data_IF_419916688568
#
_entry.id   IF_419916688568
#
_cell.length_a   1.000
_cell.length_b   1.000
_cell.length_c   1.000
_cell.angle_alpha   90.00
_cell.angle_beta   90.00
_cell.angle_gamma   90.00
#
_symmetry.space_group_name_H-M   'P 1'
#
loop_
_entity.id
_entity.type
_entity.pdbx_description
1 polymer ?
#
# COMPACT_ATOMS: atom_id res chain seq x y z
N UNK A 1 -13.79 -34.02 46.84
CA UNK A 1 -14.13 -34.55 45.52
C UNK A 1 -13.62 -33.56 44.25
N UNK A 2 -12.12 -34.17 44.21
CA UNK A 2 -10.85 -33.15 43.50
C UNK A 2 -10.99 -33.78 41.92
N UNK A 3 -11.04 -32.51 41.35
CA UNK A 3 -11.01 -32.52 39.78
C UNK A 3 -9.43 -33.45 39.54
N UNK A 4 -9.28 -34.37 38.97
CA UNK A 4 -8.23 -35.09 37.97
C UNK A 4 -7.80 -33.92 37.23
N UNK A 5 -6.54 -33.19 37.31
CA UNK A 5 -5.66 -32.11 36.12
C UNK A 5 -5.52 -33.28 35.60
N UNK A 6 -5.97 -33.41 33.79
CA UNK A 6 -5.02 -34.10 32.93
C UNK A 6 -3.86 -33.20 32.37
N UNK A 7 -2.72 -34.33 32.62
CA UNK A 7 -2.04 -33.47 31.99
C UNK A 7 -1.67 -33.69 30.10
N UNK A 8 -1.79 -32.52 29.42
CA UNK A 8 -1.79 -32.19 28.37
C UNK A 8 -0.19 -31.72 28.23
N UNK A 9 0.20 -33.58 27.37
CA UNK A 9 1.25 -33.71 27.10
C UNK A 9 1.79 -32.77 26.47
N UNK A 10 2.78 -31.59 26.01
CA UNK A 10 3.00 -30.62 25.02
C UNK A 10 3.46 -31.12 23.44
N UNK A 11 2.19 -31.34 22.90
CA UNK A 11 2.35 -31.33 21.07
C UNK A 11 4.24 -31.67 20.88
N UNK A 12 5.11 -32.04 20.44
CA UNK A 12 6.13 -32.10 20.03
C UNK A 12 5.09 -31.02 18.16
N UNK A 13 5.80 -29.89 18.93
CA UNK A 13 6.10 -28.71 17.92
C UNK A 13 7.17 -28.82 16.81
N UNK A 14 6.36 -29.78 16.03
CA UNK A 14 7.18 -29.90 14.57
C UNK A 14 8.34 -28.82 14.17
N UNK A 15 9.34 -28.63 14.21
CA UNK A 15 10.57 -27.60 13.85
C UNK A 15 9.87 -27.25 12.52
N UNK A 16 9.16 -26.96 11.75
CA UNK A 16 8.58 -26.58 10.39
C UNK A 16 10.04 -26.30 9.89
N UNK A 17 10.86 -26.11 8.51
CA UNK A 17 11.27 -25.46 8.35
C UNK A 17 11.07 -24.00 7.82
N UNK A 18 12.37 -23.19 8.01
CA UNK A 18 12.07 -21.53 8.04
C UNK A 18 11.12 -21.50 6.37
N UNK A 19 10.41 -21.05 6.32
CA UNK A 19 10.01 -20.31 4.68
C UNK A 19 10.85 -19.90 4.23
N UNK A 20 11.07 -20.14 2.83
CA UNK A 20 12.70 -19.64 1.70
C UNK A 20 12.12 -17.92 1.59
N UNK A 21 12.70 -17.04 1.48
CA UNK A 21 12.22 -15.65 1.09
C UNK A 21 13.08 -15.15 -0.01
N UNK A 22 12.51 -14.58 -1.21
CA UNK A 22 13.00 -13.39 -1.84
C UNK A 22 12.74 -12.22 -1.69
N UNK A 23 13.14 -11.12 -1.89
CA UNK A 23 13.07 -9.58 -1.81
C UNK A 23 13.55 -9.25 -3.13
N UNK A 24 12.62 -8.55 -3.58
CA UNK A 24 12.64 -7.66 -4.59
C UNK A 24 12.04 -5.94 -4.11
N UNK A 25 13.21 -5.54 -4.88
CA UNK A 25 13.42 -3.92 -4.64
C UNK A 25 14.21 -3.64 -2.98
N UNK A 26 15.35 -2.68 -3.03
CA UNK A 26 16.05 -2.05 -2.40
C UNK A 26 15.89 -0.53 -1.73
N UNK A 27 14.91 -0.39 -2.52
CA UNK A 27 14.57 0.95 -2.35
C UNK A 27 13.80 1.51 -0.73
N UNK A 28 13.50 2.38 -0.15
CA UNK A 28 13.11 2.75 1.10
C UNK A 28 12.32 1.78 2.14
N UNK A 29 11.17 0.87 1.26
CA UNK A 29 10.84 0.06 1.91
C UNK A 29 11.14 -1.33 2.02
N UNK A 30 12.14 -1.50 0.83
CA UNK A 30 12.98 -2.96 0.99
C UNK A 30 13.94 -2.88 1.93
N UNK A 31 14.60 -1.54 2.62
CA UNK A 31 15.61 -1.68 3.05
C UNK A 31 15.45 -1.75 4.26
N UNK A 32 13.78 -1.05 4.63
CA UNK A 32 12.98 -1.13 6.09
C UNK A 32 12.80 -2.93 6.33
N UNK A 33 12.50 -3.68 5.03
CA UNK A 33 12.44 -5.10 5.54
C UNK A 33 13.59 -5.62 5.90
N UNK A 34 14.84 -5.52 5.53
CA UNK A 34 16.34 -5.94 5.67
C UNK A 34 16.10 -5.67 7.27
N UNK A 35 16.36 -4.22 7.19
CA UNK A 35 16.37 -4.10 8.47
C UNK A 35 15.64 -4.43 9.85
N UNK A 36 14.33 -4.62 9.50
CA UNK A 36 13.52 -5.67 10.39
C UNK A 36 13.79 -7.09 10.87
N UNK A 37 14.40 -7.57 9.41
CA UNK A 37 14.85 -9.53 9.30
C UNK A 37 16.14 -8.78 10.18
N UNK A 38 17.04 -8.13 10.05
CA UNK A 38 18.10 -8.12 10.84
C UNK A 38 17.78 -8.19 12.69
N UNK A 39 16.63 -7.27 12.93
CA UNK A 39 16.34 -6.79 14.35
C UNK A 39 15.80 -8.53 14.78
N UNK A 40 15.58 -8.77 13.71
CA UNK A 40 14.52 -10.34 14.33
C UNK A 40 15.79 -11.56 14.20
N UNK A 41 16.92 -11.03 14.31
CA UNK A 41 17.53 -12.42 14.44
C UNK A 41 17.60 -12.98 15.71
N UNK A 42 17.42 -14.64 15.89
CA UNK A 42 17.63 -15.07 16.95
C UNK A 42 16.14 -15.13 17.37
N UNK A 43 15.08 -14.58 17.17
CA UNK A 43 13.72 -14.40 17.85
C UNK A 43 12.77 -15.50 17.47
N UNK A 44 11.88 -15.91 17.61
CA UNK A 44 10.92 -16.83 17.13
C UNK A 44 9.97 -16.54 15.38
N UNK A 45 10.00 -14.72 15.54
CA UNK A 45 9.58 -14.49 14.37
C UNK A 45 10.90 -14.59 13.04
N UNK A 46 11.85 -14.34 13.53
CA UNK A 46 13.36 -14.56 12.34
C UNK A 46 13.54 -15.82 12.08
N UNK A 47 13.36 -16.86 13.35
CA UNK A 47 13.49 -18.40 12.96
C UNK A 47 12.23 -18.90 11.78
N UNK A 48 11.35 -17.89 11.17
CA UNK A 48 10.42 -18.43 10.69
C UNK A 48 10.60 -18.26 8.61
N UNK A 49 11.16 -17.10 8.77
CA UNK A 49 11.92 -16.88 7.44
C UNK A 49 13.15 -16.99 7.60
N UNK A 50 13.58 -17.30 6.30
CA UNK A 50 14.88 -17.61 5.62
C UNK A 50 15.08 -16.44 4.41
N UNK A 51 15.83 -15.25 4.56
CA UNK A 51 16.00 -14.58 3.29
C UNK A 51 17.26 -15.47 2.56
N UNK A 52 16.97 -15.89 1.19
CA UNK A 52 17.66 -16.50 0.77
C UNK A 52 18.09 -15.95 -0.78
N UNK A 53 17.48 -15.38 -1.36
CA UNK A 53 17.54 -14.20 -2.27
C UNK A 53 16.79 -12.26 -1.90
N UNK A 54 17.81 -11.44 -2.34
CA UNK A 54 17.64 -9.88 -2.54
C UNK A 54 18.07 -9.65 -3.77
N UNK A 55 17.13 -9.11 -4.43
CA UNK A 55 17.34 -8.23 -5.51
C UNK A 55 16.73 -6.68 -5.85
N UNK A 56 17.72 -5.93 -6.46
CA UNK A 56 17.17 -4.23 -7.06
C UNK A 56 17.41 -4.40 -8.78
N UNK A 57 17.37 -3.35 -9.35
CA UNK A 57 17.70 -3.21 -10.96
C UNK A 57 19.14 -3.55 -11.30
N UNK A 58 20.03 -3.64 -10.66
CA UNK A 58 21.59 -3.59 -10.83
C UNK A 58 21.65 -4.61 -10.25
N UNK A 59 21.44 -5.75 -9.15
CA UNK A 59 21.97 -6.22 -8.37
C UNK A 59 21.46 -7.64 -8.23
N UNK A 60 21.52 -8.72 -7.92
CA UNK A 60 21.08 -10.05 -7.11
C UNK A 60 21.84 -10.74 -6.47
N UNK A 61 21.67 -10.74 -5.24
CA UNK A 61 21.90 -11.85 -4.25
C UNK A 61 22.06 -13.10 -3.52
N UNK A 62 22.01 -13.92 -3.99
CA UNK A 62 21.94 -15.35 -3.58
C UNK A 62 22.49 -16.21 -2.37
N UNK A 63 21.57 -16.30 -1.75
CA UNK A 63 22.66 -18.03 -0.84
C UNK A 63 21.42 -18.87 -0.61
N UNK A 64 21.49 -20.30 -0.77
CA UNK A 64 20.31 -21.61 -0.10
C UNK A 64 21.08 -21.65 1.50
N UNK A 65 22.01 -20.90 2.28
CA UNK A 65 21.83 -20.95 3.64
C UNK A 65 21.41 -19.98 4.17
N UNK A 66 20.96 -18.63 3.41
CA UNK A 66 20.30 -17.71 4.01
C UNK A 66 21.66 -16.16 3.92
N UNK A 67 20.55 -15.58 3.57
CA UNK A 67 21.81 -14.32 3.53
C UNK A 67 21.46 -13.43 4.67
N UNK A 68 22.49 -12.69 5.06
CA UNK A 68 22.89 -11.71 5.86
C UNK A 68 22.37 -10.44 5.63
N UNK A 69 20.63 -9.85 6.50
CA UNK A 69 19.88 -8.52 5.62
C UNK A 69 21.03 -7.61 5.86
N UNK A 70 21.61 -7.00 6.70
CA UNK A 70 22.19 -6.25 7.13
C UNK A 70 23.68 -6.02 5.53
N UNK A 71 24.27 -7.03 5.61
CA UNK A 71 25.40 -7.15 4.32
C UNK A 71 24.22 -6.86 2.77
N UNK A 72 23.20 -7.56 2.44
CA UNK A 72 22.14 -7.21 1.66
C UNK A 72 21.96 -5.59 1.35
N UNK A 73 21.62 -5.05 2.81
CA UNK A 73 21.31 -4.09 2.72
C UNK A 73 22.51 -2.64 2.00
N UNK A 74 23.90 -3.68 2.87
CA UNK A 74 25.04 -2.72 1.96
C UNK A 74 25.41 -2.67 0.63
N UNK A 75 25.71 -4.02 0.43
CA UNK A 75 26.15 -4.79 -1.05
C UNK A 75 24.91 -3.75 -2.38
N UNK A 76 23.30 -4.30 -1.87
CA UNK A 76 22.49 -3.57 -2.79
C UNK A 76 22.59 -2.12 -2.94
N UNK A 77 22.97 -1.23 -2.31
CA UNK A 77 22.85 0.13 -1.83
C UNK A 77 24.60 0.96 -3.01
N UNK A 78 25.49 -0.15 -2.85
CA UNK A 78 26.86 0.12 -3.59
C UNK A 78 26.14 -0.34 -4.76
N UNK A 79 25.49 -1.14 -5.47
CA UNK A 79 25.82 -1.93 -6.64
C UNK A 79 26.07 -0.90 -7.78
N UNK A 80 26.60 -0.80 -8.90
CA UNK A 80 26.51 -0.08 -10.02
C UNK A 80 25.21 0.33 -10.49
N UNK A 81 24.98 1.42 -10.93
CA UNK A 81 24.22 0.71 -12.33
C UNK A 81 24.53 0.01 -13.38
N UNK A 82 23.20 -0.62 -13.74
CA UNK A 82 23.40 -2.10 -14.55
C UNK A 82 22.23 -2.10 -15.44
N UNK A 83 22.04 -1.81 -16.83
CA UNK A 83 21.02 -2.49 -17.73
C UNK A 83 20.48 -3.74 -16.93
N UNK A 84 20.97 -4.45 -17.03
CA UNK A 84 20.35 -5.69 -16.31
C UNK A 84 18.87 -5.65 -15.38
N UNK A 85 17.91 -5.91 -15.36
CA UNK A 85 16.67 -6.28 -14.43
C UNK A 85 16.92 -7.68 -13.68
N UNK A 86 16.97 -7.65 -12.81
CA UNK A 86 16.60 -8.90 -12.09
C UNK A 86 15.24 -8.90 -12.38
N UNK A 87 14.80 -10.03 -13.10
CA UNK A 87 13.20 -10.32 -13.00
C UNK A 87 13.25 -11.22 -12.24
N UNK A 88 11.43 -11.48 -11.80
CA UNK A 88 11.08 -12.52 -11.10
C UNK A 88 11.14 -13.96 -11.31
N UNK A 89 11.70 -14.58 -12.22
CA UNK A 89 12.53 -15.77 -12.46
C UNK A 89 13.62 -16.03 -11.65
N UNK A 90 14.56 -14.72 -10.99
CA UNK A 90 15.85 -15.16 -10.53
C UNK A 90 15.62 -15.49 -9.17
N UNK A 91 14.60 -14.96 -8.93
CA UNK A 91 13.59 -14.89 -7.67
C UNK A 91 13.11 -16.71 -7.50
N UNK A 92 12.35 -17.08 -8.33
CA UNK A 92 11.91 -18.35 -8.38
C UNK A 92 12.93 -19.27 -8.70
N UNK A 93 13.55 -19.07 -9.25
CA UNK A 93 15.14 -20.15 -9.17
C UNK A 93 15.99 -20.31 -7.71
N UNK A 94 16.39 -19.37 -6.99
CA UNK A 94 16.26 -19.08 -6.13
C UNK A 94 15.84 -19.58 -5.06
N UNK A 95 14.30 -19.86 -4.82
CA UNK A 95 13.27 -19.92 -3.72
C UNK A 95 12.96 -21.87 -4.19
N UNK A 96 13.65 -22.48 -5.23
CA UNK A 96 13.80 -23.37 -5.54
C UNK A 96 12.20 -24.24 -5.96
N UNK A 97 11.97 -25.25 -5.27
CA UNK A 97 10.49 -25.90 -5.41
C UNK A 97 10.14 -26.73 -4.85
N UNK A 98 10.75 -26.82 -3.14
CA UNK A 98 10.12 -26.97 -1.81
C UNK A 98 10.17 -26.48 -0.92
N UNK A 99 9.09 -26.86 0.15
CA UNK A 99 8.78 -26.03 1.25
C UNK A 99 7.95 -24.90 1.11
N UNK A 100 7.89 -23.91 1.96
CA UNK A 100 7.14 -22.65 2.05
C UNK A 100 7.98 -21.70 1.03
N UNK A 101 7.59 -20.91 0.05
CA UNK A 101 8.24 -20.06 -0.56
C UNK A 101 7.24 -18.90 -0.59
N UNK A 102 8.05 -17.65 -0.38
CA UNK A 102 7.50 -16.38 -0.19
C UNK A 102 8.35 -15.33 -1.04
N UNK A 103 7.79 -14.72 -2.05
CA UNK A 103 8.24 -12.96 -2.61
C UNK A 103 7.81 -12.31 -1.57
N UNK A 104 8.68 -11.30 -1.66
CA UNK A 104 8.40 -10.03 -1.06
C UNK A 104 8.55 -9.07 -2.51
N UNK A 105 7.68 -8.26 -2.50
CA UNK A 105 7.88 -7.09 -3.65
C UNK A 105 7.49 -5.97 -2.94
N UNK A 106 8.58 -5.29 -2.58
CA UNK A 106 8.95 -4.20 -2.32
C UNK A 106 9.27 -3.05 -3.62
N UNK A 107 9.05 -3.25 -4.61
CA UNK A 107 8.76 -2.27 -6.10
C UNK A 107 7.96 -1.63 -5.98
N UNK A 108 7.87 -0.70 -7.01
CA UNK A 108 6.92 -0.25 -7.64
C UNK A 108 6.59 -0.18 -9.48
N UNK A 109 7.12 -1.39 -9.70
CA UNK A 109 7.65 -2.18 -11.29
C UNK A 109 6.50 -2.67 -11.72
N UNK A 110 5.77 -1.95 -12.88
CA UNK A 110 4.55 -3.08 -13.69
C UNK A 110 5.21 -4.23 -14.11
N UNK A 111 6.45 -4.96 -14.49
CA UNK A 111 6.72 -6.23 -14.70
C UNK A 111 6.52 -7.04 -13.71
N UNK A 112 7.06 -6.78 -12.30
CA UNK A 112 7.01 -7.56 -11.29
C UNK A 112 5.34 -7.87 -10.77
N UNK A 113 5.01 -6.68 -11.19
CA UNK A 113 3.50 -7.07 -10.57
C UNK A 113 2.91 -8.15 -11.81
N UNK A 114 3.08 -8.21 -12.82
CA UNK A 114 1.95 -8.81 -14.19
C UNK A 114 2.55 -9.98 -13.99
N UNK A 115 4.17 -10.50 -13.06
CA UNK A 115 4.36 -11.91 -12.68
C UNK A 115 4.21 -12.57 -11.87
N UNK A 116 3.42 -11.62 -10.31
CA UNK A 116 2.15 -12.55 -9.57
C UNK A 116 1.46 -13.51 -10.00
N UNK A 117 0.75 -13.76 -11.00
CA UNK A 117 0.20 -14.47 -11.18
C UNK A 117 0.70 -15.93 -12.05
N UNK A 118 1.96 -15.77 -12.20
CA UNK A 118 2.61 -17.13 -12.71
C UNK A 118 3.74 -17.70 -11.88
N UNK A 119 4.08 -16.11 -10.17
CA UNK A 119 4.65 -16.57 -8.81
C UNK A 119 3.44 -17.84 -8.35
N UNK A 120 2.32 -17.23 -8.23
CA UNK A 120 1.55 -18.01 -7.35
C UNK A 120 1.14 -19.59 -7.98
N UNK A 121 0.85 -19.60 -9.33
CA UNK A 121 0.45 -20.74 -10.03
C UNK A 121 1.93 -21.61 -9.48
N UNK A 122 3.01 -21.41 -9.44
CA UNK A 122 4.37 -21.76 -9.46
C UNK A 122 4.50 -22.14 -7.77
N UNK A 123 3.43 -21.78 -7.07
CA UNK A 123 3.37 -22.02 -5.55
C UNK A 123 3.73 -21.41 -4.85
N UNK A 124 4.42 -20.31 -4.85
CA UNK A 124 5.03 -19.34 -4.28
C UNK A 124 4.47 -18.41 -3.85
N UNK A 125 3.75 -17.64 -2.48
CA UNK A 125 3.27 -16.85 -1.95
C UNK A 125 3.68 -15.49 -2.44
N UNK A 126 2.73 -14.59 -1.95
CA UNK A 126 3.40 -13.27 -2.73
C UNK A 126 2.92 -12.00 -1.76
N UNK A 127 4.25 -11.51 -1.05
CA UNK A 127 3.82 -10.52 -0.25
C UNK A 127 4.09 -9.08 -0.85
N UNK A 128 2.90 -7.88 -1.52
CA UNK A 128 3.51 -6.82 -2.07
C UNK A 128 3.31 -5.42 -1.27
N UNK A 129 3.43 -4.40 -1.64
CA UNK A 129 3.58 -3.23 -1.41
C UNK A 129 3.19 -2.22 -3.02
N UNK A 130 3.13 -3.41 -3.76
CA UNK A 130 3.18 -2.56 -5.14
C UNK A 130 1.61 -2.58 -5.55
N UNK A 131 1.10 -1.30 -5.66
CA UNK A 131 -0.63 -1.19 -5.82
C UNK A 131 -0.85 -1.20 -7.35
N UNK A 132 0.36 -1.40 -8.32
CA UNK A 132 -0.22 -1.48 -9.69
C UNK A 132 -0.29 -3.28 -9.69
N UNK A 133 -1.07 -4.43 -9.18
CA UNK A 133 -0.79 -5.42 -9.05
C UNK A 133 -2.28 -5.16 -8.73
N UNK A 134 -2.65 -4.78 -8.00
CA UNK A 134 -4.50 -4.54 -7.88
C UNK A 134 -5.24 -3.34 -7.89
N UNK A 135 -4.44 -2.62 -8.22
CA UNK A 135 -4.70 -0.86 -8.72
C UNK A 135 -4.68 -0.40 -10.13
N UNK A 136 -4.77 -1.37 -10.98
CA UNK A 136 -4.55 -1.27 -12.22
C UNK A 136 -5.41 -1.92 -13.38
N UNK A 137 -5.56 -3.12 -13.97
CA UNK A 137 -6.17 -3.81 -15.01
C UNK A 137 -6.99 -4.67 -13.58
N UNK A 138 -8.84 -4.76 -14.13
CA UNK A 138 -9.11 -5.70 -13.44
C UNK A 138 -8.93 -7.13 -13.82
N UNK A 139 -7.98 -7.19 -15.50
CA UNK A 139 -7.74 -8.57 -15.97
C UNK A 139 -6.63 -9.10 -14.80
N UNK A 140 -5.74 -8.51 -14.55
CA UNK A 140 -4.34 -9.18 -13.62
C UNK A 140 -4.73 -8.97 -12.40
N UNK A 141 -6.00 -8.20 -11.65
CA UNK A 141 -6.27 -8.67 -10.64
C UNK A 141 -6.87 -10.37 -10.24
N UNK A 142 -7.80 -10.41 -11.32
CA UNK A 142 -8.56 -11.75 -11.33
C UNK A 142 -7.72 -12.82 -11.68
N UNK A 143 -6.84 -13.19 -12.18
CA UNK A 143 -5.72 -13.89 -12.62
C UNK A 143 -4.88 -14.11 -11.44
N UNK A 144 -4.45 -13.30 -10.72
CA UNK A 144 -3.96 -12.76 -9.48
C UNK A 144 -4.73 -14.26 -8.06
N UNK A 145 -6.08 -14.17 -8.15
CA UNK A 145 -7.32 -14.27 -7.18
C UNK A 145 -7.34 -16.00 -7.87
N UNK A 146 -7.84 -16.33 -8.90
CA UNK A 146 -7.61 -17.51 -9.53
C UNK A 146 -6.33 -18.49 -9.57
N UNK A 147 -4.99 -17.69 -9.62
CA UNK A 147 -3.89 -18.36 -9.56
C UNK A 147 -3.73 -18.63 -7.90
N UNK A 148 -3.94 -18.11 -6.63
CA UNK A 148 -4.32 -17.95 -5.15
C UNK A 148 -5.21 -19.57 -5.16
N UNK A 149 -6.58 -19.59 -5.63
CA UNK A 149 -7.24 -20.52 -5.62
C UNK A 149 -7.50 -21.93 -5.90
N UNK A 150 -6.34 -21.68 -7.56
CA UNK A 150 -5.97 -23.18 -7.97
C UNK A 150 -4.44 -23.84 -7.40
N UNK A 151 -3.78 -22.83 -6.68
CA UNK A 151 -2.55 -23.54 -5.96
C UNK A 151 -2.97 -23.61 -4.53
N UNK A 152 -3.60 -22.88 -3.59
CA UNK A 152 -3.67 -22.39 -2.40
C UNK A 152 -2.45 -21.66 -1.98
N UNK A 153 -2.22 -20.68 -2.99
CA UNK A 153 -0.78 -19.79 -2.75
C UNK A 153 -1.50 -18.09 -1.67
N UNK A 154 -0.80 -17.55 -1.34
CA UNK A 154 -1.10 -16.51 -0.61
C UNK A 154 -0.87 -15.15 -1.83
N UNK A 155 -1.90 -14.46 -1.17
CA UNK A 155 -1.47 -12.99 -2.09
C UNK A 155 -1.27 -12.23 -1.08
N UNK A 156 -0.68 -11.63 -0.14
CA UNK A 156 -0.38 -10.32 1.08
C UNK A 156 -0.16 -9.07 0.22
N UNK A 157 -1.43 -8.41 0.17
CA UNK A 157 -1.53 -7.05 -0.31
C UNK A 157 -1.84 -5.64 0.88
N UNK A 158 -1.71 -6.07 2.22
CA UNK A 158 -2.37 -5.14 2.86
C UNK A 158 -1.43 -4.10 3.09
N UNK A 159 0.11 -3.99 2.22
CA UNK A 159 0.63 -2.94 2.45
C UNK A 159 0.62 -2.06 1.51
N UNK A 160 -0.36 -2.44 0.48
CA UNK A 160 -0.83 -1.71 -0.72
C UNK A 160 -2.23 -0.47 -0.27
N UNK A 161 -2.58 -0.13 0.79
CA UNK A 161 -3.20 0.82 0.75
C UNK A 161 -3.33 1.07 2.47
N UNK A 162 -3.04 2.29 2.72
CA UNK A 162 -3.11 2.74 4.08
C UNK A 162 -1.77 2.00 5.11
N UNK A 163 -0.82 1.64 4.29
CA UNK A 163 0.79 1.17 4.54
C UNK A 163 0.38 0.00 5.63
N UNK A 164 0.52 -0.07 7.20
CA UNK A 164 0.09 -0.54 7.77
C UNK A 164 -1.44 -1.03 8.54
N UNK A 165 -2.32 0.25 7.98
CA UNK A 165 -3.19 0.38 8.51
C UNK A 165 -4.19 -1.14 8.12
N UNK A 166 -5.18 -1.87 9.21
CA UNK A 166 -5.89 -2.92 8.79
C UNK A 166 -6.84 -2.75 7.98
N UNK A 167 -7.01 -1.85 6.87
CA UNK A 167 -8.00 -1.31 5.87
C UNK A 167 -8.47 -2.65 4.74
N UNK A 168 -7.76 -3.32 4.27
CA UNK A 168 -7.90 -4.81 3.67
C UNK A 168 -8.06 -6.03 4.54
N UNK A 169 -7.70 -5.69 5.48
CA UNK A 169 -7.89 -7.38 6.45
C UNK A 169 -9.33 -7.02 7.02
N UNK A 170 -9.75 -5.76 7.64
CA UNK A 170 -10.56 -5.62 7.85
C UNK A 170 -12.15 -6.05 6.61
N UNK A 171 -11.93 -5.32 5.75
CA UNK A 171 -12.92 -5.44 5.01
C UNK A 171 -13.45 -6.74 4.06
N UNK A 172 -12.22 -7.92 4.22
CA UNK A 172 -12.02 -9.43 3.81
C UNK A 172 -12.33 -9.73 5.51
N UNK A 173 -12.32 -9.32 6.78
CA UNK A 173 -12.69 -10.10 7.98
C UNK A 173 -14.31 -9.44 8.13
N UNK A 174 -14.81 -8.69 7.47
CA UNK A 174 -16.38 -8.15 7.59
C UNK A 174 -17.36 -9.57 6.67
N UNK A 175 -16.25 -9.86 5.74
CA UNK A 175 -17.45 -10.41 4.42
C UNK A 175 -17.11 -12.00 4.42
N UNK A 176 -16.18 -12.44 5.22
CA UNK A 176 -15.50 -13.80 5.97
C UNK A 176 -17.01 -13.86 6.94
N UNK A 177 -17.45 -12.62 7.48
CA UNK A 177 -18.16 -13.10 8.68
C UNK A 177 -19.67 -12.89 8.21
N UNK A 178 -20.02 -12.71 6.80
CA UNK A 178 -20.90 -12.31 5.94
C UNK A 178 -21.71 -11.12 5.81
N UNK A 179 -20.58 -10.32 6.17
CA UNK A 179 -21.37 -8.51 6.25
C UNK A 179 -20.75 -7.93 5.05
N UNK A 180 -22.03 -7.51 4.15
CA UNK A 180 -21.91 -6.62 3.02
C UNK A 180 -21.76 -4.94 3.15
N UNK A 181 -20.27 -4.97 2.90
CA UNK A 181 -19.97 -3.23 2.34
C UNK A 181 -20.84 -2.92 1.18
N UNK A 182 -21.94 -1.60 2.13
CA UNK A 182 -22.24 -0.20 0.74
C UNK A 182 -21.17 0.51 0.59
N UNK A 183 -21.13 0.89 1.04
CA UNK A 183 -19.14 1.81 0.97
C UNK A 183 -18.40 2.18 1.11
N UNK A 184 -17.55 3.00 0.69
CA UNK A 184 -16.07 2.80 1.47
C UNK A 184 -16.36 4.72 1.22
N UNK A 185 -15.76 5.72 2.22
CA UNK A 185 -15.22 6.80 1.58
C UNK A 185 -13.40 6.95 2.35
N UNK A 186 -12.69 7.75 1.94
CA UNK A 186 -11.62 7.91 2.25
C UNK A 186 -10.74 9.26 2.42
N UNK A 187 -9.50 10.08 3.04
CA UNK A 187 -8.59 10.55 2.89
C UNK A 187 -7.77 9.45 2.94
N UNK A 188 -6.85 9.67 1.68
CA UNK A 188 -5.80 8.25 1.55
C UNK A 188 -4.34 8.34 0.99
N UNK A 189 -4.75 9.90 1.05
CA UNK A 189 -3.27 10.83 0.39
C UNK A 189 -2.62 11.55 2.09
N UNK A 190 -1.44 11.09 1.91
CA UNK A 190 -0.84 11.62 2.94
C UNK A 190 -0.02 12.86 2.91
N UNK A 191 0.55 13.15 1.85
CA UNK A 191 0.57 15.14 1.22
C UNK A 191 -0.40 15.78 0.76
N UNK A 192 -1.91 14.91 0.80
CA UNK A 192 -2.99 16.24 0.11
C UNK A 192 -3.77 16.33 1.72
N UNK A 193 -3.76 15.39 2.41
CA UNK A 193 -3.92 15.17 3.84
C UNK A 193 -3.30 16.63 4.20
N UNK A 194 -2.74 16.56 4.56
CA UNK A 194 -1.31 17.67 5.15
C UNK A 194 -1.67 18.83 4.06
N UNK A 195 -1.55 19.33 2.79
CA UNK A 195 -1.75 20.39 2.44
C UNK A 195 -3.05 20.98 3.03
N UNK A 196 -4.27 19.65 2.83
CA UNK A 196 -5.83 20.58 2.95
C UNK A 196 -5.80 20.57 4.51
N UNK A 197 -4.89 19.87 5.53
CA UNK A 197 -5.25 19.99 6.75
C UNK A 197 -4.48 21.79 6.99
N UNK A 198 -3.54 22.09 6.28
CA UNK A 198 -2.72 23.33 6.91
C UNK A 198 -3.59 24.95 5.65
N UNK A 199 -4.40 24.57 4.60
CA UNK A 199 -5.06 25.13 3.51
C UNK A 199 -6.54 25.95 4.05
N UNK A 200 -5.99 27.32 4.99
CA UNK A 200 -6.97 27.85 5.67
C UNK A 200 -7.30 29.29 4.76
N UNK A 201 -6.47 29.40 3.56
CA UNK A 201 -6.80 30.52 2.80
C UNK A 201 -6.14 31.65 3.52
N UNK A 202 -5.26 31.58 4.32
CA UNK A 202 -3.96 32.90 5.07
C UNK A 202 -2.85 33.06 3.85
N UNK A 203 -2.78 31.67 2.87
CA UNK A 203 -1.62 31.77 2.06
C UNK A 203 -1.78 30.99 1.10
N UNK A 204 -1.06 31.08 0.02
CA UNK A 204 -1.43 30.38 -1.50
C UNK A 204 -1.27 29.16 -1.18
N UNK A 205 -2.23 28.82 -1.88
CA UNK A 205 -1.96 27.17 -2.24
C UNK A 205 -0.68 26.58 -2.74
N UNK A 206 -0.11 27.14 -3.19
CA UNK A 206 1.36 26.47 -4.15
C UNK A 206 2.08 27.12 -3.32
N UNK A 207 2.66 27.96 -2.13
CA UNK A 207 3.39 27.92 -0.98
C UNK A 207 3.00 26.65 -0.31
N UNK A 208 2.47 26.02 -0.09
CA UNK A 208 1.79 24.91 0.91
C UNK A 208 2.73 23.83 0.00
N UNK A 209 2.08 23.46 -1.57
CA UNK A 209 2.82 22.50 -1.99
C UNK A 209 4.68 22.82 -2.46
N UNK A 210 4.98 23.85 -2.00
CA UNK A 210 7.02 23.88 -1.96
C UNK A 210 7.09 23.94 -0.87
N UNK A 211 6.23 23.96 0.42
CA UNK A 211 6.70 23.78 1.94
C UNK A 211 6.36 21.92 2.13
N UNK A 212 5.51 21.41 1.86
CA UNK A 212 5.67 20.06 1.12
C UNK A 212 6.41 19.15 0.35
N UNK A 213 6.86 19.65 -0.66
CA UNK A 213 8.13 19.47 -1.31
C UNK A 213 9.20 19.48 -0.59
N UNK A 214 9.87 20.71 -0.20
CA UNK A 214 10.85 20.83 0.90
C UNK A 214 11.15 19.70 1.74
N UNK A 215 9.69 19.91 2.51
CA UNK A 215 9.65 18.81 3.40
C UNK A 215 9.67 17.25 3.18
N UNK A 216 9.78 16.84 1.93
CA UNK A 216 9.72 15.59 1.52
C UNK A 216 8.20 14.80 1.90
N UNK A 217 7.21 15.82 1.86
CA UNK A 217 5.79 14.84 1.79
C UNK A 217 5.29 15.07 0.68
N UNK A 218 5.56 15.37 -0.56
CA UNK A 218 5.19 14.63 -1.93
C UNK A 218 6.58 14.16 -2.59
N UNK A 219 5.53 13.41 -3.90
CA UNK A 219 7.13 12.63 -4.77
C UNK A 219 7.98 14.26 -5.29
N UNK A 220 9.14 13.55 -5.90
CA UNK A 220 9.62 14.41 -6.55
C UNK A 220 9.00 15.55 -7.58
N UNK A 221 8.05 15.34 -8.16
CA UNK A 221 7.09 15.86 -9.11
C UNK A 221 5.71 16.08 -8.05
N UNK A 222 5.50 17.17 -7.17
CA UNK A 222 4.10 17.33 -7.14
C UNK A 222 2.97 16.86 -7.48
N UNK A 223 3.03 17.10 -8.70
CA UNK A 223 2.16 16.87 -9.93
C UNK A 223 1.31 15.34 -9.81
N UNK A 224 2.29 14.49 -9.41
CA UNK A 224 2.37 12.77 -9.30
C UNK A 224 0.99 12.94 -7.57
N UNK A 225 1.53 13.43 -6.97
CA UNK A 225 0.35 13.44 -6.10
C UNK A 225 -0.80 14.60 -6.09
N UNK A 226 -0.77 15.61 -6.68
CA UNK A 226 -2.11 16.44 -7.04
C UNK A 226 -3.03 16.09 -8.29
N UNK A 227 -2.10 14.81 -8.67
CA UNK A 227 -3.20 14.36 -9.68
C UNK A 227 -4.12 13.60 -9.07
N UNK A 228 -4.04 12.78 -8.30
CA UNK A 228 -5.41 11.77 -7.92
C UNK A 228 -5.11 10.61 -8.04
N UNK A 229 -3.88 9.87 -8.94
CA UNK A 229 -4.05 9.10 -9.24
C UNK A 229 -3.88 7.51 -8.05
N UNK A 230 -2.49 8.18 -7.48
CA UNK A 230 -2.68 7.36 -6.22
C UNK A 230 -3.28 6.51 -5.63
N UNK A 231 -4.50 7.45 -5.05
CA UNK A 231 -5.76 7.88 -4.45
C UNK A 231 -6.73 6.74 -5.53
N UNK A 232 -6.60 7.05 -6.70
CA UNK A 232 -7.71 6.08 -7.97
C UNK A 232 -7.52 4.68 -7.24
N UNK A 233 -5.65 4.53 -7.30
CA UNK A 233 -5.23 2.94 -7.46
C UNK A 233 -5.57 2.09 -6.12
N UNK A 234 -5.51 3.00 -4.78
CA UNK A 234 -5.97 2.67 -3.69
C UNK A 234 -7.28 2.89 -3.28
N UNK A 235 -8.47 3.10 -3.98
CA UNK A 235 -9.77 2.62 -3.57
C UNK A 235 -10.16 1.73 -5.02
N UNK A 236 -9.60 1.88 -6.15
CA UNK A 236 -9.28 0.75 -6.95
C UNK A 236 -9.32 -0.80 -5.95
N UNK A 237 -8.19 -0.62 -5.51
CA UNK A 237 -8.22 -1.85 -4.40
C UNK A 237 -9.13 -2.53 -3.29
N UNK A 238 -9.42 -1.02 -2.87
CA UNK A 238 -10.58 -1.24 -1.73
C UNK A 238 -11.70 -2.07 -2.31
N UNK A 239 -12.16 -1.26 -3.67
CA UNK A 239 -13.14 -1.53 -4.33
C UNK A 239 -13.41 -3.44 -4.43
N UNK A 240 -12.29 -3.13 -5.21
CA UNK A 240 -11.98 -4.98 -5.55
C UNK A 240 -12.09 -5.97 -4.20
N UNK A 241 -11.59 -5.32 -3.12
CA UNK A 241 -11.64 -6.44 -1.97
C UNK A 241 -12.91 -6.11 -1.54
N UNK A 242 -13.73 -5.27 -1.61
CA UNK A 242 -14.88 -4.71 -1.23
C UNK A 242 -15.90 -5.90 -1.51
N UNK A 243 -15.84 -6.40 -3.01
CA UNK A 243 -16.47 -7.49 -4.15
C UNK A 243 -17.18 -6.48 -4.99
N UNK A 244 -16.33 -5.66 -5.22
CA UNK A 244 -17.30 -4.41 -6.22
C UNK A 244 -15.97 -4.65 -7.74
N UNK A 245 -15.96 -5.55 -8.66
CA UNK A 245 -15.18 -5.68 -9.42
C UNK A 245 -14.99 -4.61 -10.66
N UNK A 246 -14.58 -2.79 -10.47
CA UNK A 246 -14.32 -2.30 -10.93
C UNK A 246 -13.13 -2.19 -12.23
N UNK A 247 -13.40 -1.59 -13.24
CA UNK A 247 -12.19 -1.52 -14.16
C UNK A 247 -11.36 0.07 -13.59
N UNK A 248 -9.96 0.00 -14.33
CA UNK A 248 -9.44 1.34 -13.56
C UNK A 248 -10.38 2.32 -14.40
N UNK A 249 -10.91 2.55 -15.44
CA UNK A 249 -11.52 3.53 -15.70
C UNK A 249 -12.86 3.95 -15.80
N UNK A 250 -13.13 3.09 -14.30
CA UNK A 250 -14.43 3.35 -14.02
C UNK A 250 -14.45 4.29 -12.69
N UNK A 251 -13.48 4.64 -12.46
CA UNK A 251 -13.12 5.79 -11.18
C UNK A 251 -12.76 7.05 -12.02
N UNK A 252 -14.03 7.75 -11.69
CA UNK A 252 -13.85 9.30 -12.01
C UNK A 252 -12.92 10.30 -11.10
N UNK A 253 -11.83 10.72 -11.70
CA UNK A 253 -11.05 11.49 -11.06
C UNK A 253 -10.95 13.00 -11.26
N UNK A 254 -11.06 13.78 -10.32
CA UNK A 254 -11.11 15.35 -10.61
C UNK A 254 -9.45 15.62 -9.91
N UNK A 255 -8.94 15.55 -11.10
CA UNK A 255 -7.22 15.88 -11.01
C UNK A 255 -7.36 17.71 -10.40
N UNK A 256 -6.21 17.59 -9.41
CA UNK A 256 -5.60 19.26 -8.80
C UNK A 256 -5.35 19.84 -9.88
N UNK A 257 -4.12 18.86 -10.82
CA UNK A 257 -3.13 19.61 -11.59
C UNK A 257 -4.25 20.19 -12.97
N UNK A 258 -4.01 21.64 -12.76
CA UNK A 258 -4.24 22.57 -14.48
C UNK A 258 -4.14 21.94 -15.94
N UNK A 259 -4.71 21.68 -16.80
CA UNK A 259 -4.46 21.55 -18.28
C UNK A 259 -2.71 22.24 -18.66
N UNK A 260 -2.81 23.49 -17.91
CA UNK A 260 -1.52 24.38 -18.19
C UNK A 260 -0.31 23.89 -17.40
N UNK A 261 -0.53 23.37 -16.48
CA UNK A 261 0.62 23.33 -15.19
C UNK A 261 0.78 21.40 -16.02
N UNK A 262 0.03 20.88 -16.20
CA UNK A 262 0.31 18.96 -16.86
C UNK A 262 1.27 19.20 -17.98
N UNK A 263 1.62 20.08 -19.01
CA UNK A 263 2.06 20.43 -20.11
C UNK A 263 3.67 20.54 -19.60
N UNK A 264 4.19 21.47 -18.79
CA UNK A 264 5.21 21.85 -18.24
C UNK A 264 6.13 20.70 -17.97
N UNK A 265 7.25 20.64 -18.11
CA UNK A 265 8.36 19.72 -17.71
C UNK A 265 8.42 19.40 -16.27
N UNK A 266 8.91 18.71 -15.47
CA UNK A 266 9.12 18.89 -13.87
C UNK A 266 9.55 19.47 -13.06
N UNK A 267 11.04 20.46 -13.74
CA UNK A 267 11.24 21.74 -13.37
C UNK A 267 10.84 23.36 -13.21
N UNK A 268 9.94 22.94 -15.04
CA UNK A 268 9.01 24.14 -14.73
C UNK A 268 7.74 24.06 -14.00
N UNK A 269 7.34 22.79 -14.03
CA UNK A 269 5.68 23.14 -13.62
C UNK A 269 6.38 23.55 -11.51
N UNK A 270 7.60 23.32 -10.77
CA UNK A 270 7.89 23.86 -9.90
C UNK A 270 7.94 25.38 -9.85
N UNK A 271 7.92 26.03 -10.86
CA UNK A 271 8.20 27.45 -11.04
C UNK A 271 6.84 28.08 -11.02
N UNK A 272 5.64 27.12 -11.25
CA UNK A 272 4.33 27.54 -11.89
C UNK A 272 3.16 26.97 -11.09
N UNK A 273 3.72 26.82 -9.87
CA UNK A 273 2.55 26.04 -8.99
C UNK A 273 1.51 26.97 -8.74
N UNK A 274 1.64 28.04 -9.09
CA UNK A 274 0.83 29.48 -8.59
C UNK A 274 -0.32 29.51 -9.80
N UNK A 275 -0.28 28.47 -10.76
CA UNK A 275 -1.36 28.14 -11.57
C UNK A 275 -2.55 27.43 -10.53
N UNK A 276 -2.24 26.83 -9.70
CA UNK A 276 -2.84 26.03 -8.73
C UNK A 276 -3.94 27.04 -7.51
N UNK A 277 -3.38 28.24 -7.51
CA UNK A 277 -3.87 28.92 -6.36
C UNK A 277 -5.24 29.70 -6.42
N UNK A 278 -5.77 30.55 -7.87
CA UNK A 278 -6.97 30.92 -7.88
C UNK A 278 -8.13 29.60 -7.84
N UNK A 279 -8.14 28.92 -8.80
CA UNK A 279 -9.49 27.92 -8.46
C UNK A 279 -9.31 27.43 -6.86
N UNK A 280 -8.17 26.93 -6.45
CA UNK A 280 -8.40 26.78 -5.15
C UNK A 280 -8.70 27.47 -3.98
N UNK A 281 -8.39 28.86 -4.05
CA UNK A 281 -9.48 29.95 -3.26
C UNK A 281 -10.35 29.93 -3.08
N UNK A 282 -10.85 29.73 -4.51
CA UNK A 282 -12.20 30.01 -4.99
C UNK A 282 -13.41 28.80 -4.13
N UNK A 283 -12.79 27.67 -3.86
CA UNK A 283 -13.00 26.38 -3.73
C UNK A 283 -13.06 26.65 -2.28
N UNK A 284 -12.13 27.01 -1.41
CA UNK A 284 -11.89 27.35 -0.11
C UNK A 284 -12.59 28.64 0.32
N UNK A 285 -13.16 29.33 0.14
CA UNK A 285 -13.96 30.59 0.27
C UNK A 285 -15.60 29.88 -0.33
N UNK A 286 -15.87 28.79 -0.91
CA UNK A 286 -17.14 28.41 -0.90
C UNK A 286 -17.07 27.17 0.31
N UNK A 287 -15.96 26.51 0.52
CA UNK A 287 -16.05 25.77 1.69
C UNK A 287 -16.94 26.51 2.91
N UNK A 288 -15.74 27.72 3.40
CA UNK A 288 -16.18 28.57 4.34
C UNK A 288 -17.27 29.12 4.86
N UNK A 289 -18.09 29.54 3.67
CA UNK A 289 -19.55 29.65 3.38
C UNK A 289 -20.35 28.68 3.93
N UNK A 290 -19.97 27.63 3.61
CA UNK A 290 -20.74 26.24 3.85
C UNK A 290 -20.99 25.92 5.20
N UNK A 291 -19.75 26.47 6.44
CA UNK A 291 -18.93 26.31 7.65
C UNK A 291 -18.26 24.77 7.25
N UNK A 292 -17.99 24.26 5.71
CA UNK A 292 -17.18 23.01 5.93
C UNK A 292 -15.59 23.50 5.83
N UNK A 293 -15.08 21.69 5.15
CA UNK A 293 -13.60 22.12 5.13
C UNK A 293 -13.47 21.39 3.64
N UNK A 294 -12.42 21.59 3.20
CA UNK A 294 -12.21 21.08 1.94
C UNK A 294 -11.12 20.05 2.51
N UNK A 295 -10.99 18.86 1.61
CA UNK A 295 -10.71 17.39 1.96
C UNK A 295 -10.58 16.62 0.27
N UNK A 296 -9.27 16.39 -0.06
CA UNK A 296 -9.00 15.30 -1.17
C UNK A 296 -9.31 14.04 -0.95
N UNK A 297 -10.78 13.33 -1.22
CA UNK A 297 -11.40 12.19 -1.11
C UNK A 297 -11.84 11.74 -2.17
N UNK A 298 -11.68 9.83 -1.49
CA UNK A 298 -11.87 9.08 -2.50
C UNK A 298 -13.43 8.00 -1.92
N UNK A 299 -14.09 8.28 -2.96
CA UNK A 299 -15.55 7.09 -2.65
C UNK A 299 -16.19 6.13 -3.42
N UNK A 300 -16.37 5.07 -2.74
CA UNK A 300 -17.56 4.09 -3.11
C UNK A 300 -18.38 4.05 -2.64
N UNK A 301 -19.39 4.03 -3.57
CA UNK A 301 -20.38 4.03 -3.18
C UNK A 301 -21.75 3.21 -4.72
N UNK A 302 -22.35 2.01 -4.26
CA UNK A 302 -23.50 2.15 -5.27
C UNK A 302 -22.65 1.58 -6.75
N UNK A 303 -21.30 0.81 -6.58
CA UNK A 303 -20.55 0.12 -7.52
C UNK A 303 -19.44 1.47 -8.39
N UNK A 304 -20.30 2.82 -8.01
CA UNK A 304 -19.46 3.71 -8.44
C UNK A 304 -18.10 4.14 -7.47
N UNK A 305 -16.81 4.55 -8.09
CA UNK A 305 -16.30 5.27 -7.65
C UNK A 305 -15.45 6.72 -8.23
N UNK A 306 -15.23 7.20 -7.06
CA UNK A 306 -14.89 8.86 -7.69
C UNK A 306 -13.52 9.44 -6.68
N UNK A 307 -12.83 10.20 -6.94
CA UNK A 307 -11.70 10.89 -6.58
C UNK A 307 -11.66 12.02 -6.89
N UNK A 308 -11.56 12.77 -6.21
CA UNK A 308 -11.37 15.01 -6.05
C UNK A 308 -11.53 15.66 -5.22
N UNK A 309 -11.52 16.45 -4.46
CA UNK A 309 -11.64 17.48 -3.73
C UNK A 309 -13.20 17.95 -3.44
N UNK A 310 -13.36 17.75 -2.02
CA UNK A 310 -15.00 17.92 -1.40
C UNK A 310 -14.69 19.14 -0.65
N UNK A 311 -16.02 19.67 -0.06
CA UNK A 311 -16.84 20.13 0.95
C UNK A 311 -16.91 19.39 1.81
N UNK A 312 -16.38 18.99 3.04
CA UNK A 312 -16.85 18.13 4.25
C UNK A 312 -17.52 18.66 5.34
N UNK A 313 -18.67 18.77 5.78
CA UNK A 313 -19.27 19.31 6.76
C UNK A 313 -18.52 19.08 8.22
N UNK A 314 -18.83 19.45 9.46
CA UNK A 314 -18.65 19.06 10.58
C UNK A 314 -18.65 17.80 10.87
N UNK A 315 -19.69 17.43 10.58
CA UNK A 315 -20.44 16.02 11.05
C UNK A 315 -19.79 14.98 10.33
N UNK A 316 -19.35 15.10 9.00
CA UNK A 316 -18.39 14.07 8.11
C UNK A 316 -17.90 13.36 8.78
N UNK A 317 -17.99 11.42 8.87
CA UNK A 317 -17.01 10.82 9.50
C UNK A 317 -15.53 10.80 8.93
N UNK A 318 -15.19 12.09 7.70
CA UNK A 318 -13.73 12.35 7.23
C UNK A 318 -13.23 13.22 7.95
N UNK A 319 -14.11 13.45 8.96
CA UNK A 319 -13.11 14.77 9.50
C UNK A 319 -12.55 13.89 10.71
N UNK A 320 -11.68 15.19 11.38
CA UNK A 320 -11.18 14.17 12.52
C UNK A 320 -9.29 14.17 12.36
N UNK A 321 -8.86 13.87 10.69
CA UNK A 321 -7.66 13.09 10.77
C UNK A 321 -6.58 14.50 10.72
N UNK A 322 -5.37 14.08 11.42
CA UNK A 322 -4.65 15.52 11.44
C UNK A 322 -2.85 15.20 10.42
N UNK A 323 -2.60 16.15 10.14
CA UNK A 323 -1.44 16.25 9.25
C UNK A 323 -1.31 15.23 8.11
N UNK A 324 -0.32 13.96 8.17
CA UNK A 324 -0.42 13.13 7.08
C UNK A 324 -1.08 11.68 7.21
N UNK A 325 -2.29 11.78 8.34
CA UNK A 325 -2.84 10.79 8.63
C UNK A 325 -3.94 10.16 7.63
N UNK A 326 -4.06 9.24 7.56
CA UNK A 326 -5.27 8.41 6.63
C UNK A 326 -6.30 8.18 7.50
N UNK A 327 -7.66 8.28 6.80
CA UNK A 327 -8.79 7.97 7.52
C UNK A 327 -10.04 7.83 6.61
N UNK A 328 -9.98 6.19 6.49
CA UNK A 328 -10.77 5.65 6.27
C UNK A 328 -12.32 5.14 7.07
N UNK A 329 -13.31 5.60 6.39
CA UNK A 329 -15.00 4.85 6.85
C UNK A 329 -14.97 3.38 5.65
N UNK A 330 -15.98 2.94 6.51
CA UNK A 330 -16.52 1.73 6.05
C UNK A 330 -17.92 1.33 6.33
N UNK A 331 -18.97 1.33 5.70
CA UNK A 331 -20.35 1.05 5.67
C UNK A 331 -20.73 0.05 5.07
N UNK A 332 -21.08 -0.68 6.33
CA UNK A 332 -21.41 -2.33 5.45
C UNK A 332 -22.83 -2.64 6.47
N UNK A 333 -23.47 -3.83 6.40
CA UNK A 333 -24.35 -4.57 7.00
C UNK A 333 -24.65 -3.77 8.81
N UNK A 334 -23.47 -4.42 9.09
CA UNK A 334 -22.99 -4.09 10.46
C UNK A 334 -22.94 -2.56 11.17
N UNK A 335 -22.57 -1.24 9.91
CA UNK A 335 -22.43 -0.10 9.88
C UNK A 335 -22.58 0.31 9.20
N UNK A 336 -24.22 1.06 9.36
CA UNK A 336 -25.45 1.50 8.51
C UNK A 336 -25.45 2.82 9.01
N UNK A 337 -25.98 2.70 10.36
CA UNK A 337 -25.46 4.40 10.40
C UNK A 337 -24.48 5.37 11.37
N UNK A 338 -23.71 4.83 11.86
CA UNK A 338 -21.74 5.18 12.09
C UNK A 338 -21.18 4.18 11.14
N UNK A 339 -20.55 4.84 10.43
CA UNK A 339 -19.01 3.76 9.65
C UNK A 339 -18.07 3.87 10.59
N UNK A 340 -17.75 1.69 10.55
CA UNK A 340 -16.48 1.72 10.93
C UNK A 340 -14.98 2.56 10.29
N UNK A 341 -14.74 3.38 11.39
CA UNK A 341 -13.64 4.07 11.07
C UNK A 341 -12.10 3.89 11.60
N UNK A 342 -11.25 4.03 10.37
CA UNK A 342 -9.77 3.23 10.12
C UNK A 342 -9.21 4.40 10.06
N UNK A 343 -8.32 4.93 11.27
CA UNK A 343 -7.30 6.19 10.93
C UNK A 343 -5.71 5.34 11.14
N UNK A 344 -5.27 6.53 11.12
CA UNK A 344 -3.64 6.40 11.11
C UNK A 344 -2.88 7.07 10.39
N UNK A 345 -1.44 6.62 10.48
CA UNK A 345 -0.28 6.61 9.74
C UNK A 345 -0.47 6.18 8.08
N UNK A 346 -1.15 6.67 7.19
CA UNK A 346 -1.08 5.41 5.76
C UNK A 346 0.30 5.36 4.99
N UNK A 347 1.41 5.99 5.59
CA UNK A 347 2.40 5.76 4.53
C UNK A 347 3.71 5.88 5.73
N UNK A 348 5.25 5.35 5.36
CA UNK A 348 5.80 5.30 5.53
C UNK A 348 6.60 3.84 5.66
N UNK A 349 8.37 3.85 5.61
CA UNK A 349 8.88 2.81 5.03
C UNK A 349 8.61 1.49 5.75
N UNK A 350 8.76 1.91 7.47
CA UNK A 350 9.07 0.70 8.86
C UNK A 350 7.57 0.59 9.03
N UNK A 351 6.43 1.36 8.86
CA UNK A 351 4.85 0.72 8.81
C UNK A 351 4.92 -0.37 7.58
N UNK A 352 5.01 -0.29 6.38
CA UNK A 352 4.97 -0.88 5.28
C UNK A 352 5.63 -1.95 4.84
N UNK A 353 6.61 -1.94 5.85
CA UNK A 353 7.89 -3.13 5.40
C UNK A 353 6.97 -4.56 7.07
N UNK A 354 6.56 -3.49 7.93
CA UNK A 354 5.98 -4.36 9.20
C UNK A 354 4.60 -5.07 8.05
N UNK A 355 3.99 -4.58 7.88
CA UNK A 355 2.69 -4.91 6.90
C UNK A 355 3.29 -5.79 5.90
N UNK A 356 4.32 -5.75 5.32
CA UNK A 356 4.51 -7.21 4.29
C UNK A 356 5.02 -8.37 5.00
N UNK A 357 6.23 -7.79 5.97
CA UNK A 357 6.37 -8.89 7.41
C UNK A 357 5.26 -9.85 7.90
N UNK A 358 4.44 -8.83 8.17
CA UNK A 358 3.25 -10.03 8.94
C UNK A 358 2.19 -10.71 7.80
N UNK A 359 2.27 -10.37 6.37
CA UNK A 359 1.84 -11.03 5.20
C UNK A 359 2.74 -12.49 5.15
N UNK A 360 3.88 -12.43 4.98
CA UNK A 360 4.87 -13.38 4.98
C UNK A 360 4.85 -14.41 5.74
N UNK A 361 5.01 -13.56 7.77
CA UNK A 361 4.75 -14.47 8.84
C UNK A 361 2.90 -15.01 8.40
N UNK A 362 2.18 -14.66 8.07
CA UNK A 362 0.96 -15.39 7.81
C UNK A 362 1.23 -16.58 7.19
N UNK A 363 1.63 -16.33 6.25
CA UNK A 363 2.11 -17.33 4.76
C UNK A 363 2.95 -18.80 5.70
N UNK A 364 4.12 -18.20 6.36
CA UNK A 364 5.09 -18.92 6.92
C UNK A 364 4.77 -20.48 7.60
#
# INVERSE_FOLDING_TARGET
>A
MFAQAIRIDGSHVSQRQPAKVALLGSGTVGLAVLQRLSEWRGTTFGRRLNLVFAANTRLSLYNEAGLDPDRCATELARAPKSDRRTLPSGALAALGESGVRILIDATADADVAANHPSLLDAGVHVATACKLAGGTSLSLWREIQAACERRGSGFGDRATVGAGLPLLRSLRELQDGGDRIHAIAGVMSGSLAWLFDRFDGSRPFSDLVREAHAKGYTEPDPREDLSGEDVRRKILILARTAGFPLESGCVDVASLVPARLSRLTGAEALGKLDLLDASLQLKREAARERGGSLRFVARLKDGCARVGLEILGPDDPLIGGRGTDNRVAIWSDRYKAQPLIIQGPGAGAHVTAAALLDDALKMS
#
